data_IF_960675582815
#
_entry.id   IF_960675582815
#
_cell.length_a   1.000
_cell.length_b   1.000
_cell.length_c   1.000
_cell.angle_alpha   90.00
_cell.angle_beta   90.00
_cell.angle_gamma   90.00
#
_symmetry.space_group_name_H-M   'P 1'
#
loop_
_entity.id
_entity.type
_entity.pdbx_description
1 polymer ?
#
# COMPACT_ATOMS: atom_id res chain seq x y z
N UNK A 1 -8.90 -4.11 31.09
CA UNK A 1 -8.39 -3.96 29.72
C UNK A 1 -7.20 -3.84 29.61
N UNK A 2 -6.58 -4.92 29.03
CA UNK A 2 -4.45 -4.05 28.81
C UNK A 2 -4.59 -4.89 27.24
N UNK A 3 -5.20 -4.49 26.22
CA UNK A 3 -5.32 -5.50 25.14
C UNK A 3 -3.89 -4.95 23.75
N UNK A 4 -3.63 -3.25 24.28
CA UNK A 4 -2.51 -2.86 23.62
C UNK A 4 -1.20 -2.74 24.18
N UNK A 5 -1.09 -3.18 25.63
CA UNK A 5 0.48 -3.38 25.93
C UNK A 5 1.50 -3.83 24.64
N UNK A 6 1.28 -4.97 23.96
CA UNK A 6 2.41 -5.60 23.63
C UNK A 6 2.02 -5.52 21.58
N UNK A 7 1.42 -4.42 20.80
CA UNK A 7 1.53 -4.06 19.66
C UNK A 7 2.46 -3.10 19.49
N UNK A 8 3.26 -3.69 18.47
CA UNK A 8 4.18 -3.05 17.98
C UNK A 8 3.81 -2.04 17.53
N UNK A 9 4.56 -0.99 18.08
CA UNK A 9 4.24 0.89 17.37
C UNK A 9 4.56 0.62 15.83
N UNK A 10 3.57 0.53 14.83
CA UNK A 10 3.65 1.03 13.85
C UNK A 10 2.32 -0.44 12.64
N UNK A 11 2.79 -0.17 11.46
CA UNK A 11 1.99 -1.25 10.63
C UNK A 11 2.94 -2.15 10.53
N UNK A 12 2.06 -3.52 11.20
CA UNK A 12 2.42 -4.78 10.87
C UNK A 12 2.81 -5.28 9.87
N UNK A 13 3.95 -4.95 8.94
CA UNK A 13 3.89 -5.47 7.99
C UNK A 13 5.35 -5.55 7.43
N UNK A 14 5.76 -6.66 6.05
CA UNK A 14 7.32 -7.43 6.21
C UNK A 14 7.94 -6.25 5.38
N UNK A 15 8.87 -5.74 5.46
CA UNK A 15 9.86 -5.54 4.25
C UNK A 15 9.99 -6.32 3.09
N UNK A 16 9.42 -6.96 3.33
CA UNK A 16 9.09 -8.25 1.90
C UNK A 16 7.80 -7.63 1.07
N UNK A 17 7.03 -8.22 2.00
CA UNK A 17 5.48 -7.97 1.60
C UNK A 17 5.76 -6.41 0.76
N UNK A 18 6.42 -5.52 1.31
CA UNK A 18 6.19 -4.47 0.53
C UNK A 18 7.02 -4.20 -0.57
N UNK A 19 8.01 -4.99 -0.58
CA UNK A 19 8.81 -4.64 -1.91
C UNK A 19 8.03 -5.62 -3.07
N UNK A 20 7.39 -6.59 -2.40
CA UNK A 20 5.90 -7.16 -3.21
C UNK A 20 5.52 -6.65 -4.16
N UNK A 21 4.57 -5.58 -2.89
CA UNK A 21 3.30 -4.51 -3.32
C UNK A 21 4.13 -3.76 -3.93
N UNK A 22 5.68 -3.06 -3.76
CA UNK A 22 5.52 -1.95 -5.19
C UNK A 22 6.19 -2.87 -6.28
N UNK A 23 6.54 -3.53 -6.28
CA UNK A 23 6.96 -4.15 -7.85
C UNK A 23 5.75 -4.43 -8.44
N UNK A 24 4.91 -5.32 -8.02
CA UNK A 24 3.24 -5.52 -8.70
C UNK A 24 2.67 -4.13 -8.91
N UNK A 25 2.84 -3.64 -8.13
CA UNK A 25 2.35 -1.79 -8.43
C UNK A 25 3.37 -1.47 -9.81
N UNK A 26 4.53 -1.34 -9.79
CA UNK A 26 5.43 -1.07 -10.90
C UNK A 26 4.98 -1.84 -12.21
N UNK A 27 4.97 -3.19 -11.85
CA UNK A 27 4.14 -3.40 -13.43
C UNK A 27 2.99 -3.57 -13.86
N UNK A 28 2.01 -3.21 -13.07
CA UNK A 28 0.66 -2.69 -13.08
C UNK A 28 0.58 -1.33 -14.07
N UNK A 29 1.02 -0.69 -13.65
CA UNK A 29 1.25 1.46 -14.02
C UNK A 29 2.22 0.77 -15.05
N UNK A 30 2.43 0.31 -15.68
CA UNK A 30 3.84 0.38 -16.98
C UNK A 30 2.96 -0.45 -17.79
N UNK A 31 2.44 0.33 -18.87
CA UNK A 31 1.84 0.20 -19.92
C UNK A 31 2.03 -0.94 -20.92
N UNK A 32 3.55 -1.84 -20.72
CA UNK A 32 3.92 -3.00 -21.55
C UNK A 32 3.53 -3.97 -21.26
N UNK A 33 2.84 -4.19 -19.65
CA UNK A 33 2.91 -5.03 -19.22
C UNK A 33 1.21 -5.22 -18.64
N UNK A 34 0.73 -5.72 -18.97
CA UNK A 34 -0.69 -5.60 -17.88
C UNK A 34 -0.47 -6.81 -16.78
N UNK A 35 0.33 -6.23 -15.68
CA UNK A 35 0.71 -7.12 -14.65
C UNK A 35 -0.56 -7.20 -13.81
N UNK A 36 -0.64 -8.23 -12.65
CA UNK A 36 -1.78 -8.00 -11.97
C UNK A 36 -1.23 -7.68 -10.39
N UNK A 37 -2.20 -7.81 -9.16
CA UNK A 37 -1.43 -7.64 -8.07
C UNK A 37 -1.24 -9.43 -7.42
N UNK A 38 -0.71 -9.84 -6.96
CA UNK A 38 -0.27 -10.87 -6.61
C UNK A 38 -1.22 -11.12 -5.55
N UNK A 39 -1.54 -12.46 -5.15
CA UNK A 39 -2.29 -12.70 -4.15
C UNK A 39 -1.72 -12.27 -2.29
N UNK A 40 -0.67 -12.34 -2.45
CA UNK A 40 -0.11 -11.81 -0.87
C UNK A 40 -0.01 -10.57 -0.86
N UNK A 41 0.22 -9.68 -1.93
CA UNK A 41 -0.05 -8.06 -1.93
C UNK A 41 -1.51 -7.74 -1.98
N UNK A 42 -2.28 -8.47 -2.56
CA UNK A 42 -3.65 -8.13 -2.51
C UNK A 42 -4.50 -8.60 -1.19
N UNK A 43 -3.93 -9.92 -0.65
CA UNK A 43 -4.22 -10.14 1.41
C UNK A 43 -3.26 -8.80 2.17
N UNK A 44 -2.44 -8.61 1.42
CA UNK A 44 -1.49 -7.23 2.37
C UNK A 44 -2.45 -5.50 2.53
N UNK A 45 -2.88 -5.22 1.37
CA UNK A 45 -4.04 -4.51 0.91
C UNK A 45 -5.26 -4.75 1.56
N UNK A 46 -5.74 -5.89 1.93
CA UNK A 46 -7.01 -6.30 2.56
C UNK A 46 -6.63 -5.86 4.23
N UNK A 47 -5.77 -6.87 4.61
CA UNK A 47 -5.49 -6.53 5.89
C UNK A 47 -4.95 -5.01 6.48
N UNK A 48 -4.58 -4.30 5.71
CA UNK A 48 -4.21 -2.75 5.96
C UNK A 48 -5.75 -1.75 5.34
N UNK A 49 -6.96 -2.52 4.98
CA UNK A 49 -7.62 -2.01 4.80
C UNK A 49 -7.87 -1.21 3.56
N UNK A 50 -7.37 -1.26 2.73
CA UNK A 50 -6.92 -0.54 1.38
C UNK A 50 -7.18 -1.12 0.24
N UNK A 51 -8.69 -0.90 0.17
CA UNK A 51 -8.93 -0.91 -1.70
C UNK A 51 -7.83 -1.32 -2.46
N UNK A 52 -7.70 -2.34 -3.63
CA UNK A 52 -6.49 -2.05 -4.72
C UNK A 52 -6.57 -0.98 -5.35
N UNK A 53 -8.54 -0.65 -5.85
CA UNK A 53 -8.53 0.56 -6.69
C UNK A 53 -7.94 1.84 -6.10
N UNK A 54 -8.75 1.79 -4.75
CA UNK A 54 -7.90 3.00 -4.04
C UNK A 54 -6.25 3.32 -4.15
N UNK A 55 -5.72 2.05 -3.42
CA UNK A 55 -4.22 1.75 -3.80
C UNK A 55 -3.35 1.82 -4.84
N UNK A 56 -4.34 1.31 -6.38
CA UNK A 56 -3.57 2.02 -7.56
C UNK A 56 -3.73 3.37 -7.61
N UNK A 57 -5.11 3.59 -7.59
CA UNK A 57 -5.08 5.77 -7.67
C UNK A 57 -3.89 6.16 -6.83
N UNK A 58 -4.12 5.68 -5.63
CA UNK A 58 -2.87 6.71 -4.77
C UNK A 58 -1.79 6.61 -5.07
N UNK A 59 -1.27 5.60 -5.55
CA UNK A 59 0.54 5.38 -6.32
C UNK A 59 0.52 5.97 -7.91
N UNK A 60 -0.48 5.97 -8.19
CA UNK A 60 -0.47 6.86 -9.87
C UNK A 60 -0.56 8.55 -9.80
N UNK A 61 -1.78 8.59 -8.96
CA UNK A 61 -2.05 9.62 -8.81
C UNK A 61 -1.55 10.65 -7.61
N UNK A 62 -0.57 9.99 -6.91
CA UNK A 62 -0.12 10.87 -5.71
C UNK A 62 0.06 12.36 -5.64
N UNK A 63 0.80 12.70 -6.64
CA UNK A 63 1.29 13.91 -6.70
C UNK A 63 0.22 15.11 -7.73
N UNK A 64 -0.85 14.47 -8.01
CA UNK A 64 -1.99 15.17 -8.23
C UNK A 64 -3.42 15.38 -7.23
N UNK A 65 -3.08 13.97 -6.05
CA UNK A 65 -4.47 13.69 -5.34
C UNK A 65 -4.12 15.23 -3.90
N UNK A 66 -2.66 14.87 -4.00
CA UNK A 66 -2.23 16.14 -2.55
C UNK A 66 -1.83 17.10 -3.32
N UNK A 67 -2.43 18.45 -3.14
CA UNK A 67 -1.97 19.79 -3.67
C UNK A 67 -1.43 20.63 -2.50
N UNK A 68 -0.67 20.01 -0.99
CA UNK A 68 -0.60 20.80 -0.24
C UNK A 68 0.22 20.07 0.89
N UNK A 69 1.09 21.05 1.82
CA UNK A 69 1.47 19.89 2.44
C UNK A 69 1.02 19.28 3.29
N UNK A 70 1.29 18.03 3.30
CA UNK A 70 0.29 17.00 4.15
C UNK A 70 1.61 16.64 5.19
N UNK A 71 1.24 17.36 6.45
CA UNK A 71 2.05 17.01 7.62
C UNK A 71 1.15 18.41 8.84
N UNK A 72 1.18 17.70 10.26
CA UNK A 72 0.58 18.52 10.91
C UNK A 72 2.19 19.20 11.79
N UNK A 73 1.99 20.20 12.41
CA UNK A 73 3.21 20.74 13.30
C UNK A 73 2.90 19.99 14.51
#
# INVERSE_FOLDING_TARGET
GNERKNQPKGIAFSVQDYLELVDDTGRIIRNDKRGSISANSAKLLTRLNIPQDNWLKLTTEFGKLFHGPVGTL
#
